data_IF_031528305066
#
_entry.id   IF_031528305066
#
_cell.length_a   1.000
_cell.length_b   1.000
_cell.length_c   1.000
_cell.angle_alpha   90.00
_cell.angle_beta   90.00
_cell.angle_gamma   90.00
#
_symmetry.space_group_name_H-M   'P 1'
#
loop_
_entity.id
_entity.type
_entity.pdbx_description
1 polymer ?
#
# COMPACT_ATOMS: atom_id res chain seq x y z
N UNK A 1 -21.78 -58.90 32.13
CA UNK A 1 -20.20 -59.43 33.00
C UNK A 1 -19.11 -59.13 32.86
N UNK A 2 -18.40 -59.08 34.02
CA UNK A 2 -17.31 -59.04 34.63
C UNK A 2 -16.50 -57.54 34.60
N UNK A 3 -16.79 -57.01 35.47
CA UNK A 3 -15.84 -56.03 36.38
C UNK A 3 -14.47 -56.99 36.99
N UNK A 4 -13.32 -55.71 36.88
CA UNK A 4 -12.01 -56.28 36.86
C UNK A 4 -11.16 -55.18 37.77
N UNK A 5 -11.57 -54.97 38.62
CA UNK A 5 -10.19 -53.94 39.69
C UNK A 5 -9.24 -53.98 39.31
N UNK A 6 -8.55 -52.85 39.70
CA UNK A 6 -6.99 -52.69 39.95
C UNK A 6 -6.70 -52.07 41.11
N UNK A 7 -5.46 -52.58 41.55
CA UNK A 7 -5.56 -52.06 43.03
C UNK A 7 -4.60 -50.91 43.36
N UNK A 8 -4.56 -50.20 44.20
CA UNK A 8 -3.32 -49.37 44.56
C UNK A 8 -2.72 -49.79 45.50
N UNK A 9 -1.27 -49.83 44.83
CA UNK A 9 0.00 -50.16 45.97
C UNK A 9 0.43 -48.84 46.11
N UNK A 10 0.36 -48.45 47.34
CA UNK A 10 1.11 -47.24 47.77
C UNK A 10 2.43 -47.59 48.70
N UNK A 11 3.69 -47.14 47.84
CA UNK A 11 5.13 -47.30 48.54
C UNK A 11 5.71 -46.46 49.21
N UNK A 12 5.54 -45.97 50.20
CA UNK A 12 6.43 -45.00 51.31
C UNK A 12 7.63 -45.13 51.04
N UNK A 13 8.56 -43.70 50.89
CA UNK A 13 9.43 -43.69 50.82
C UNK A 13 10.12 -43.15 51.53
N UNK A 14 11.07 -42.90 52.71
CA UNK A 14 11.30 -42.27 53.81
C UNK A 14 12.98 -41.43 52.75
N UNK A 15 12.27 -40.40 53.00
CA UNK A 15 13.37 -39.41 52.48
C UNK A 15 14.51 -38.86 53.67
N UNK A 16 15.56 -39.28 53.09
CA UNK A 16 17.28 -39.06 54.06
C UNK A 16 17.31 -37.50 53.15
N UNK A 17 17.40 -36.46 54.30
CA UNK A 17 17.72 -35.03 53.89
C UNK A 17 19.16 -35.19 54.27
N UNK A 18 19.87 -34.99 52.77
CA UNK A 18 21.21 -34.24 52.91
C UNK A 18 21.15 -33.08 52.67
N UNK A 19 22.14 -31.80 52.68
CA UNK A 19 22.22 -30.25 52.39
C UNK A 19 23.08 -30.80 51.49
N UNK A 20 22.45 -30.17 50.22
CA UNK A 20 23.22 -30.18 48.79
C UNK A 20 23.53 -28.14 49.07
N UNK A 21 25.22 -28.40 48.64
CA UNK A 21 25.82 -26.96 48.47
C UNK A 21 25.13 -26.27 47.65
N UNK A 22 24.63 -25.31 47.32
CA UNK A 22 23.59 -24.44 46.27
C UNK A 22 24.98 -24.10 45.18
N UNK A 23 24.56 -24.59 43.65
CA UNK A 23 25.29 -24.06 42.46
C UNK A 23 24.71 -22.96 42.71
N UNK A 24 25.18 -22.21 41.71
CA UNK A 24 24.70 -20.48 41.01
C UNK A 24 23.99 -21.24 39.78
N UNK A 25 22.37 -20.96 40.32
CA UNK A 25 21.85 -21.30 39.07
C UNK A 25 22.13 -20.00 37.65
N UNK A 26 22.61 -20.88 36.86
CA UNK A 26 22.91 -19.62 35.71
C UNK A 26 21.24 -19.58 35.36
N UNK A 27 21.19 -18.53 35.07
CA UNK A 27 20.23 -17.53 34.98
C UNK A 27 20.08 -17.93 33.43
N UNK A 28 19.75 -18.64 32.48
CA UNK A 28 19.58 -18.31 30.66
C UNK A 28 18.60 -17.95 30.45
N UNK A 29 18.91 -16.59 30.68
CA UNK A 29 17.36 -15.83 29.90
C UNK A 29 17.47 -16.24 28.87
N UNK A 30 16.25 -16.54 28.51
CA UNK A 30 15.20 -16.69 27.53
C UNK A 30 14.86 -15.63 27.06
N UNK A 31 15.75 -14.71 26.10
CA UNK A 31 15.23 -13.79 25.73
C UNK A 31 14.50 -14.17 24.28
N UNK A 32 13.14 -14.14 24.64
CA UNK A 32 12.02 -13.90 23.58
C UNK A 32 12.27 -13.53 22.65
N UNK A 33 12.11 -14.81 21.50
CA UNK A 33 12.85 -13.81 20.04
C UNK A 33 11.73 -12.90 19.32
N UNK A 34 12.73 -11.90 19.56
CA UNK A 34 12.35 -10.32 19.13
C UNK A 34 11.51 -10.90 17.94
N UNK A 35 10.49 -10.27 17.77
CA UNK A 35 9.23 -10.07 17.16
C UNK A 35 10.29 -9.81 15.22
N UNK A 36 10.16 -10.15 14.27
CA UNK A 36 10.56 -9.54 13.13
C UNK A 36 10.27 -8.42 12.77
N UNK A 37 11.10 -7.04 12.32
CA UNK A 37 11.14 -6.05 11.83
C UNK A 37 9.57 -6.51 10.48
N UNK A 38 8.70 -5.61 10.60
CA UNK A 38 7.59 -4.98 9.39
C UNK A 38 7.92 -4.08 8.99
N UNK A 39 8.06 -4.01 7.25
CA UNK A 39 8.25 -2.93 6.80
C UNK A 39 7.08 -2.86 5.52
N UNK A 40 6.50 -1.50 5.23
CA UNK A 40 6.18 -1.01 3.88
C UNK A 40 7.07 -0.27 2.92
N UNK A 41 6.75 -0.64 2.36
CA UNK A 41 7.33 -0.29 0.99
C UNK A 41 6.69 0.47 -0.36
N UNK A 42 6.33 1.23 -1.24
CA UNK A 42 5.28 1.92 -2.09
C UNK A 42 6.47 1.61 -3.90
N UNK A 43 5.59 0.95 -4.28
CA UNK A 43 5.97 0.87 -5.64
C UNK A 43 6.22 1.64 -6.75
N UNK A 44 7.39 2.08 -7.58
CA UNK A 44 7.59 3.20 -7.87
C UNK A 44 8.09 3.32 -9.17
N UNK A 45 7.64 3.60 -9.94
CA UNK A 45 7.85 3.51 -11.46
C UNK A 45 9.03 4.59 -12.18
N UNK A 46 10.01 3.86 -12.28
CA UNK A 46 11.30 4.34 -13.03
C UNK A 46 10.67 5.06 -14.13
N UNK A 47 10.24 3.92 -14.82
CA UNK A 47 9.77 4.44 -16.60
C UNK A 47 9.54 5.63 -16.95
N UNK A 48 8.91 6.55 -15.63
CA UNK A 48 8.23 7.49 -16.35
C UNK A 48 9.09 8.67 -15.35
N UNK A 49 9.84 8.73 -15.14
CA UNK A 49 11.04 9.92 -14.44
C UNK A 49 12.05 10.11 -15.09
N UNK A 50 12.34 9.90 -16.40
CA UNK A 50 13.37 10.26 -17.21
C UNK A 50 14.23 11.52 -16.72
N UNK A 51 13.53 12.56 -16.48
CA UNK A 51 13.80 13.92 -16.50
C UNK A 51 13.77 14.44 -14.78
N UNK A 52 13.12 13.28 -13.69
CA UNK A 52 14.08 13.35 -12.66
C UNK A 52 15.09 13.90 -12.38
N UNK A 53 15.26 14.90 -11.44
CA UNK A 53 16.72 15.45 -10.69
C UNK A 53 16.64 15.04 -9.48
N UNK A 54 17.94 15.22 -8.69
CA UNK A 54 17.94 14.91 -7.64
C UNK A 54 16.94 15.05 -6.44
N UNK A 55 16.50 16.36 -6.31
CA UNK A 55 15.62 16.93 -5.70
C UNK A 55 14.32 16.49 -5.58
N UNK A 56 13.49 16.02 -6.96
CA UNK A 56 12.62 15.29 -7.46
C UNK A 56 12.46 14.10 -6.45
N UNK A 57 13.19 13.59 -6.64
CA UNK A 57 13.62 12.20 -5.44
C UNK A 57 13.78 12.50 -4.39
N UNK A 58 14.20 13.18 -3.39
CA UNK A 58 14.38 13.64 -2.36
C UNK A 58 12.83 14.67 -1.67
N UNK A 59 12.19 14.63 -2.05
CA UNK A 59 10.83 15.43 -2.48
C UNK A 59 9.86 14.25 -2.00
N UNK A 60 9.79 13.45 -2.94
CA UNK A 60 9.13 12.30 -2.98
C UNK A 60 9.74 11.32 -1.73
N UNK A 61 10.69 11.24 -1.82
CA UNK A 61 11.43 10.20 -0.23
C UNK A 61 11.02 10.65 1.25
N UNK A 62 11.01 11.95 0.82
CA UNK A 62 10.41 13.05 2.61
C UNK A 62 8.62 12.45 2.49
N UNK A 63 8.43 12.81 1.57
CA UNK A 63 6.94 12.66 1.60
C UNK A 63 6.49 11.09 2.21
N UNK A 64 7.50 10.25 1.66
CA UNK A 64 6.87 8.52 1.89
C UNK A 64 7.14 8.19 3.29
N UNK A 65 8.49 8.76 3.85
CA UNK A 65 9.09 9.02 5.23
C UNK A 65 8.24 9.66 5.94
N UNK A 66 7.28 10.78 5.84
CA UNK A 66 6.26 11.53 6.70
C UNK A 66 4.99 10.14 7.10
N UNK A 67 4.88 9.31 6.49
CA UNK A 67 3.34 8.53 6.78
C UNK A 67 4.29 7.04 7.20
N UNK A 68 5.54 6.93 6.91
CA UNK A 68 5.71 5.37 7.58
C UNK A 68 6.42 4.53 6.59
N UNK A 69 6.34 4.89 5.48
CA UNK A 69 7.20 4.03 4.15
C UNK A 69 8.22 3.97 4.56
N UNK A 70 9.31 2.73 4.47
CA UNK A 70 10.37 2.55 4.62
C UNK A 70 11.45 2.31 3.66
N UNK A 71 10.71 1.88 2.15
CA UNK A 71 11.60 1.96 1.25
C UNK A 71 10.91 2.27 -0.28
N UNK A 72 11.22 2.75 -1.65
CA UNK A 72 10.32 2.66 -2.57
C UNK A 72 11.52 1.48 -3.49
N UNK A 73 10.57 0.25 -3.64
CA UNK A 73 11.05 -0.44 -4.82
C UNK A 73 10.81 -0.05 -6.23
N UNK A 74 11.70 0.64 -6.90
CA UNK A 74 12.00 0.88 -7.68
C UNK A 74 11.89 0.13 -9.19
N UNK A 75 10.95 -0.32 -9.48
CA UNK A 75 10.37 -0.80 -11.01
C UNK A 75 10.91 -0.22 -11.85
N UNK A 76 11.99 -0.71 -12.91
CA UNK A 76 12.62 -0.08 -14.26
C UNK A 76 12.51 -1.28 -14.85
N UNK A 77 12.83 -0.66 -16.14
CA UNK A 77 12.48 -1.18 -17.28
C UNK A 77 14.23 -1.58 -18.30
N UNK A 78 14.31 -2.78 -18.57
CA UNK A 78 15.41 -3.06 -19.67
C UNK A 78 15.57 -2.07 -20.63
N UNK A 79 14.33 -2.02 -21.39
CA UNK A 79 14.39 -0.70 -22.64
C UNK A 79 14.72 1.32 -22.55
N UNK A 80 14.35 1.45 -21.16
CA UNK A 80 14.66 2.52 -20.86
C UNK A 80 16.33 2.91 -20.62
N UNK A 81 16.63 3.83 -21.50
CA UNK A 81 17.96 4.08 -21.49
C UNK A 81 18.75 4.88 -20.38
N UNK A 82 17.80 5.77 -19.83
CA UNK A 82 17.77 6.70 -18.36
C UNK A 82 18.04 5.43 -17.09
N UNK A 83 17.41 4.35 -17.26
CA UNK A 83 17.31 3.54 -15.73
C UNK A 83 18.66 3.82 -14.73
N UNK A 84 20.16 3.27 -15.38
CA UNK A 84 21.14 3.35 -15.07
C UNK A 84 21.08 4.86 -14.05
N UNK A 85 21.27 6.12 -14.78
CA UNK A 85 20.79 7.43 -14.17
C UNK A 85 20.10 7.42 -13.26
N UNK A 86 18.45 7.20 -13.26
CA UNK A 86 17.72 7.47 -12.74
C UNK A 86 18.16 6.79 -11.31
N UNK A 87 18.24 5.63 -11.38
CA UNK A 87 18.86 4.36 -10.15
C UNK A 87 20.06 4.67 -9.19
N UNK A 88 21.41 5.46 -10.21
CA UNK A 88 22.23 6.31 -8.55
C UNK A 88 21.68 7.41 -8.62
N UNK A 89 20.70 8.27 -9.14
CA UNK A 89 19.81 9.12 -8.73
C UNK A 89 19.42 9.09 -7.69
N UNK A 90 18.43 7.85 -7.53
CA UNK A 90 17.16 7.36 -6.55
C UNK A 90 18.36 6.99 -5.21
N UNK A 91 19.37 6.27 -5.30
CA UNK A 91 20.27 5.76 -4.22
C UNK A 91 20.68 6.83 -4.11
N UNK A 92 21.48 7.80 -4.17
CA UNK A 92 22.16 9.07 -3.87
C UNK A 92 20.75 10.06 -2.59
N UNK A 93 19.93 10.12 -3.69
CA UNK A 93 18.74 10.74 -2.66
C UNK A 93 18.47 9.73 -1.38
N UNK A 94 17.99 8.85 -1.55
CA UNK A 94 17.87 7.98 -0.47
C UNK A 94 18.71 7.64 0.58
N UNK A 95 20.41 7.91 0.62
CA UNK A 95 21.00 7.69 1.27
C UNK A 95 21.46 9.32 2.26
N UNK A 96 21.26 10.17 0.91
CA UNK A 96 20.93 11.89 1.68
C UNK A 96 20.20 12.39 2.99
N UNK A 97 18.98 11.60 2.66
CA UNK A 97 17.61 12.03 3.10
C UNK A 97 17.73 10.79 4.31
N UNK A 98 18.22 9.27 4.39
CA UNK A 98 18.11 7.84 4.92
C UNK A 98 17.05 7.29 5.05
N UNK A 99 16.64 7.29 3.82
CA UNK A 99 15.60 6.54 3.20
C UNK A 99 16.15 5.02 2.87
N UNK A 100 15.36 4.30 2.43
CA UNK A 100 15.88 3.16 1.58
C UNK A 100 14.70 2.54 0.22
N UNK A 101 15.90 2.09 -0.90
CA UNK A 101 15.56 1.56 -1.88
C UNK A 101 16.22 -0.04 -2.32
N UNK A 102 14.82 0.04 -2.71
CA UNK A 102 15.67 -1.96 -3.54
C UNK A 102 14.85 -1.77 -5.05
N UNK A 103 16.11 -2.63 -5.99
CA UNK A 103 15.35 -2.52 -7.60
C UNK A 103 14.26 -3.72 -7.13
N UNK A 104 13.29 -3.03 -8.43
CA UNK A 104 11.98 -4.01 -8.85
C UNK A 104 12.37 -4.33 -9.97
N UNK A 105 12.67 -5.66 -10.69
CA UNK A 105 12.96 -5.32 -12.51
C UNK A 105 11.64 -5.95 -13.08
N UNK A 106 11.12 -5.07 -14.40
CA UNK A 106 9.72 -5.27 -14.36
C UNK A 106 10.15 -6.27 -15.96
N UNK A 107 10.09 -7.55 -15.44
CA UNK A 107 9.77 -8.76 -16.33
C UNK A 107 8.85 -8.43 -17.79
N UNK A 108 8.15 -7.61 -17.70
CA UNK A 108 7.52 -7.05 -18.78
C UNK A 108 8.74 -6.66 -20.21
N UNK A 109 10.06 -6.67 -19.80
CA UNK A 109 11.15 -5.65 -20.44
C UNK A 109 12.21 -6.70 -19.85
N UNK A 110 12.49 -7.16 -19.02
CA UNK A 110 13.46 -7.62 -18.85
C UNK A 110 13.56 -9.45 -18.95
N UNK A 111 14.15 -10.40 -19.06
CA UNK A 111 13.84 -12.07 -19.81
C UNK A 111 15.12 -12.39 -18.68
N UNK A 112 14.62 -14.06 -18.54
CA UNK A 112 15.59 -14.81 -18.45
C UNK A 112 16.78 -14.73 -18.56
N UNK A 113 17.06 -14.47 -19.81
CA UNK A 113 18.29 -14.28 -20.76
C UNK A 113 19.37 -13.08 -20.22
N UNK A 114 18.84 -12.75 -19.12
CA UNK A 114 19.80 -11.03 -18.97
C UNK A 114 20.12 -11.63 -17.32
N UNK A 115 20.20 -12.40 -16.93
CA UNK A 115 20.70 -12.91 -16.00
C UNK A 115 22.03 -12.38 -15.67
N UNK A 116 23.29 -12.14 -15.96
CA UNK A 116 24.53 -11.53 -15.80
C UNK A 116 24.14 -9.94 -16.00
N UNK A 117 23.05 -9.29 -16.76
CA UNK A 117 22.67 -8.00 -16.33
C UNK A 117 22.28 -7.57 -14.79
N UNK A 118 21.30 -8.47 -14.56
CA UNK A 118 20.95 -8.34 -13.49
C UNK A 118 21.67 -8.55 -11.99
N UNK A 119 22.48 -9.58 -11.90
CA UNK A 119 23.75 -9.56 -11.36
C UNK A 119 24.56 -8.36 -10.90
N UNK A 120 24.59 -8.07 -11.86
CA UNK A 120 25.80 -6.37 -12.09
C UNK A 120 24.67 -5.24 -11.57
N UNK A 121 23.57 -5.36 -11.84
CA UNK A 121 23.13 -4.35 -10.94
C UNK A 121 22.91 -4.76 -9.14
N UNK A 122 22.71 -6.41 -8.79
CA UNK A 122 22.94 -6.08 -7.65
C UNK A 122 24.23 -6.47 -6.95
N UNK A 123 25.13 -6.52 -7.85
CA UNK A 123 26.88 -6.46 -7.21
C UNK A 123 26.81 -4.84 -7.13
N UNK A 124 26.57 -4.15 -7.98
CA UNK A 124 26.58 -2.64 -7.75
C UNK A 124 25.60 -2.00 -6.60
N UNK A 125 24.84 -2.35 -6.05
CA UNK A 125 24.10 -1.65 -5.16
C UNK A 125 23.35 -2.23 -3.78
N UNK A 126 23.55 -4.13 -3.91
CA UNK A 126 23.41 -4.73 -2.41
C UNK A 126 24.34 -4.55 -1.30
N UNK A 127 25.39 -3.65 -1.10
CA UNK A 127 25.88 -3.43 -0.58
C UNK A 127 25.99 -1.95 -0.25
N UNK A 128 25.46 -0.92 -1.14
CA UNK A 128 25.12 0.47 -1.00
C UNK A 128 24.26 0.76 0.29
N UNK A 129 24.63 1.66 1.05
CA UNK A 129 24.28 2.54 2.60
C UNK A 129 22.55 2.53 2.13
N UNK A 130 22.02 3.07 0.91
CA UNK A 130 20.41 2.91 0.90
C UNK A 130 19.82 1.98 0.33
N UNK A 131 20.54 0.59 0.20
CA UNK A 131 19.75 -0.61 -0.10
C UNK A 131 18.93 -1.29 1.16
N UNK A 132 17.77 -1.32 1.09
CA UNK A 132 17.13 -2.06 1.87
C UNK A 132 17.54 -3.73 2.34
N UNK A 133 17.81 -3.68 3.55
CA UNK A 133 18.10 -5.05 3.80
C UNK A 133 16.80 -6.12 4.83
N UNK A 134 16.66 -7.43 3.82
CA UNK A 134 15.82 -8.16 5.02
C UNK A 134 16.69 -9.35 5.45
N UNK A 135 16.00 -10.12 6.40
CA UNK A 135 16.85 -11.11 7.13
C UNK A 135 18.05 -11.50 6.46
N UNK A 136 18.84 -10.35 6.49
CA UNK A 136 20.47 -10.83 6.11
C UNK A 136 20.88 -10.48 4.50
N UNK A 137 20.00 -10.07 3.74
CA UNK A 137 20.25 -10.15 2.75
C UNK A 137 19.29 -8.56 1.92
N UNK A 138 20.05 -8.34 0.95
CA UNK A 138 19.69 -7.09 -0.27
C UNK A 138 18.78 -7.58 -0.58
N UNK A 139 17.43 -6.44 -0.54
CA UNK A 139 16.26 -7.12 -1.04
C UNK A 139 16.02 -6.65 -2.84
N UNK A 140 15.44 -7.19 -3.53
CA UNK A 140 14.90 -7.52 -4.75
C UNK A 140 13.82 -8.21 -5.20
N UNK A 141 13.14 -7.15 -6.13
CA UNK A 141 11.79 -7.55 -6.03
C UNK A 141 11.77 -7.44 -7.93
N UNK A 142 10.85 -8.04 -8.30
CA UNK A 142 10.27 -8.30 -9.98
C UNK A 142 8.26 -7.64 -9.83
N UNK A 143 8.21 -7.24 -11.24
CA UNK A 143 7.07 -7.17 -11.73
C UNK A 143 6.68 -7.90 -13.04
N UNK A 144 5.96 -9.45 -12.55
CA UNK A 144 5.56 -10.10 -13.17
C UNK A 144 7.12 -10.94 -12.91
N UNK A 145 7.38 -12.39 -12.95
CA UNK A 145 9.18 -12.78 -12.59
C UNK A 145 8.78 -14.35 -12.80
N UNK A 146 7.80 -15.09 -12.70
CA UNK A 146 7.35 -16.46 -12.23
C UNK A 146 8.92 -17.42 -12.48
N UNK A 147 8.83 -17.33 -13.83
CA UNK A 147 10.15 -18.06 -14.43
C UNK A 147 11.39 -17.74 -14.22
N UNK A 148 11.92 -16.79 -13.26
CA UNK A 148 13.69 -16.32 -13.63
C UNK A 148 14.13 -17.29 -12.29
N UNK A 149 15.50 -17.47 -12.01
CA UNK A 149 15.88 -18.49 -11.35
C UNK A 149 17.19 -17.46 -10.88
N UNK A 150 17.19 -16.98 -9.41
CA UNK A 150 17.33 -16.51 -8.51
C UNK A 150 19.02 -16.96 -8.07
N UNK A 151 19.20 -18.08 -8.55
CA UNK A 151 20.24 -18.53 -7.49
C UNK A 151 21.72 -18.59 -8.57
N UNK A 152 21.99 -17.93 -9.82
CA UNK A 152 22.86 -17.67 -10.64
C UNK A 152 23.15 -16.08 -9.81
N UNK A 153 22.03 -15.12 -9.58
CA UNK A 153 22.59 -13.95 -9.23
C UNK A 153 22.80 -13.91 -8.47
N UNK A 154 22.90 -14.55 -7.31
CA UNK A 154 23.32 -14.77 -5.63
C UNK A 154 24.70 -15.61 -5.97
N UNK A 155 25.31 -16.48 -6.68
CA UNK A 155 25.98 -16.56 -6.91
C UNK A 155 27.20 -15.74 -7.37
N UNK A 156 26.76 -14.97 -8.00
CA UNK A 156 27.76 -14.06 -9.24
C UNK A 156 27.67 -12.98 -8.05
N UNK A 157 26.96 -12.04 -6.98
CA UNK A 157 26.69 -11.34 -6.46
C UNK A 157 27.46 -11.50 -4.87
N UNK A 158 28.73 -10.44 -4.57
CA UNK A 158 29.19 -10.83 -3.32
C UNK A 158 28.69 -10.64 -2.30
N UNK A 159 27.38 -10.27 -2.03
CA UNK A 159 26.53 -9.56 -0.62
C UNK A 159 25.64 -10.44 -1.11
N UNK A 160 24.98 -11.10 0.22
CA UNK A 160 23.66 -11.83 0.33
C UNK A 160 22.44 -11.12 -0.73
N UNK A 161 21.29 -12.00 -0.72
CA UNK A 161 20.44 -11.03 -1.99
C UNK A 161 19.18 -11.80 -1.30
N UNK A 162 18.29 -11.26 -0.95
CA UNK A 162 16.59 -11.63 -0.34
C UNK A 162 16.19 -11.18 -1.65
N UNK A 163 15.33 -12.80 -2.04
CA UNK A 163 14.86 -12.24 -3.18
C UNK A 163 13.10 -12.45 -3.19
N UNK A 164 12.56 -11.94 -3.56
CA UNK A 164 10.91 -11.64 -3.26
C UNK A 164 10.38 -10.84 -4.55
N UNK A 165 10.47 -12.12 -5.44
CA UNK A 165 10.04 -11.71 -6.87
C UNK A 165 8.05 -11.61 -6.75
N UNK A 166 7.38 -10.72 -7.99
CA UNK A 166 6.27 -10.69 -7.61
C UNK A 166 6.17 -12.58 -8.62
N UNK A 167 4.95 -13.26 -8.27
CA UNK A 167 4.62 -14.66 -9.05
C UNK A 167 2.94 -13.72 -9.29
N UNK A 168 2.37 -14.42 -10.30
CA UNK A 168 1.09 -14.39 -10.99
C UNK A 168 0.57 -15.71 -10.13
N UNK A 169 0.99 -16.47 -10.15
CA UNK A 169 0.52 -17.41 -9.32
C UNK A 169 0.69 -18.00 -8.45
N UNK A 170 0.20 -18.03 -6.92
CA UNK A 170 0.49 -18.42 -6.01
C UNK A 170 1.00 -19.85 -5.62
N UNK A 171 0.52 -20.94 -6.44
CA UNK A 171 1.10 -21.98 -6.79
C UNK A 171 2.53 -22.12 -7.24
N UNK A 172 3.07 -21.22 -8.35
CA UNK A 172 4.23 -21.25 -8.22
C UNK A 172 5.39 -20.77 -6.75
N UNK A 173 4.54 -20.23 -6.22
CA UNK A 173 5.39 -19.78 -4.72
C UNK A 173 5.92 -21.32 -4.34
N UNK A 174 5.03 -22.29 -4.25
CA UNK A 174 6.03 -23.75 -3.29
C UNK A 174 6.96 -24.11 -4.30
N UNK A 175 7.12 -23.77 -5.43
CA UNK A 175 8.70 -24.46 -6.15
C UNK A 175 9.71 -23.35 -6.57
N UNK A 176 9.21 -22.06 -6.11
CA UNK A 176 10.03 -21.15 -6.32
C UNK A 176 11.34 -21.17 -5.49
N UNK A 177 11.35 -21.72 -4.00
CA UNK A 177 12.91 -22.11 -3.51
C UNK A 177 13.77 -22.42 -4.42
N UNK A 178 13.17 -23.57 -5.33
CA UNK A 178 14.08 -24.12 -5.78
C UNK A 178 14.99 -23.26 -7.27
N UNK A 179 14.13 -22.09 -7.45
CA UNK A 179 14.77 -21.04 -8.32
C UNK A 179 15.31 -19.84 -7.53
N UNK A 180 15.81 -20.42 -6.54
CA UNK A 180 16.32 -19.29 -5.20
C UNK A 180 15.85 -17.69 -4.96
N UNK A 181 14.75 -17.85 -5.10
CA UNK A 181 13.59 -16.59 -4.21
C UNK A 181 13.73 -17.17 -2.57
N UNK A 182 13.35 -16.18 -1.96
CA UNK A 182 13.38 -16.37 -0.38
C UNK A 182 11.86 -15.80 -0.29
N UNK A 183 11.17 -15.77 -0.96
CA UNK A 183 9.72 -15.54 -0.45
C UNK A 183 8.95 -14.91 -2.14
N UNK A 184 7.94 -14.30 -2.02
CA UNK A 184 7.00 -13.84 -3.46
C UNK A 184 6.62 -12.77 -2.86
N UNK A 185 6.16 -11.93 -4.13
CA UNK A 185 5.26 -10.67 -3.98
C UNK A 185 3.77 -11.38 -4.59
N UNK A 186 3.16 -10.70 -4.35
CA UNK A 186 1.70 -10.51 -4.46
C UNK A 186 1.04 -9.22 -5.55
N UNK A 187 0.53 -9.51 -6.81
CA UNK A 187 -0.24 -8.10 -7.57
C UNK A 187 -1.59 -8.04 -7.17
N UNK A 188 -2.14 -9.37 -6.74
CA UNK A 188 -3.71 -9.05 -6.39
C UNK A 188 -3.77 -7.88 -5.53
N UNK A 189 -3.84 -6.92 -5.74
CA UNK A 189 -4.16 -5.60 -4.95
C UNK A 189 -5.80 -5.09 -4.93
N UNK A 190 -6.20 -5.77 -6.11
CA UNK A 190 -7.68 -5.01 -6.53
C UNK A 190 -9.13 -6.77 -6.10
N UNK A 191 -10.01 -6.16 -5.99
CA UNK A 191 -11.31 -7.78 -6.29
C UNK A 191 -10.95 -8.16 -7.91
N UNK A 192 -10.45 -9.32 -7.52
CA UNK A 192 -10.39 -10.42 -8.95
C UNK A 192 -10.38 -11.95 -8.64
N UNK A 193 -11.29 -12.45 -9.49
CA UNK A 193 -11.16 -14.06 -9.49
C UNK A 193 -9.96 -14.60 -9.76
N UNK A 194 -8.69 -13.47 -10.58
CA UNK A 194 -7.59 -13.60 -11.29
C UNK A 194 -7.00 -13.21 -12.35
N UNK A 195 -5.77 -12.97 -12.64
CA UNK A 195 -5.18 -11.90 -13.63
C UNK A 195 -6.51 -10.06 -13.89
N UNK A 196 -7.07 -9.99 -14.51
CA UNK A 196 -7.65 -8.48 -14.71
C UNK A 196 -9.18 -9.10 -14.78
N UNK A 197 -9.73 -10.11 -14.49
CA UNK A 197 -10.64 -10.06 -14.33
C UNK A 197 -11.89 -9.04 -13.10
N UNK A 198 -12.78 -8.40 -13.96
CA UNK A 198 -13.23 -7.71 -13.09
C UNK A 198 -14.92 -7.86 -12.40
N UNK A 199 -14.53 -7.80 -11.39
CA UNK A 199 -15.99 -8.69 -10.29
C UNK A 199 -16.30 -7.42 -9.41
N UNK A 200 -17.55 -7.91 -9.39
CA UNK A 200 -18.18 -6.80 -7.88
C UNK A 200 -18.06 -7.02 -7.06
N UNK A 201 -17.03 -6.27 -6.27
CA UNK A 201 -16.23 -6.31 -4.93
C UNK A 201 -16.97 -7.22 -3.60
N UNK A 202 -16.72 -7.03 -2.67
CA UNK A 202 -15.46 -6.40 -1.88
C UNK A 202 -14.43 -7.23 -2.00
N UNK A 203 -12.95 -6.60 -2.17
CA UNK A 203 -11.57 -7.26 -1.80
C UNK A 203 -11.87 -8.56 -0.88
N UNK A 204 -11.33 -9.65 -1.56
CA UNK A 204 -11.24 -10.14 -0.03
C UNK A 204 -9.82 -11.00 -0.16
N UNK A 205 -9.45 -11.57 1.37
CA UNK A 205 -8.35 -12.55 0.91
C UNK A 205 -7.62 -13.66 0.38
N UNK A 206 -8.70 -14.07 -0.46
CA UNK A 206 -8.78 -15.14 -1.05
C UNK A 206 -7.10 -15.34 -1.51
N UNK A 207 -6.61 -14.66 -2.76
CA UNK A 207 -5.31 -14.84 -2.78
C UNK A 207 -3.95 -14.39 -1.77
N UNK A 208 -4.33 -13.70 -0.72
CA UNK A 208 -3.00 -13.66 0.15
C UNK A 208 -3.38 -14.87 1.11
N UNK A 209 -4.52 -15.59 1.23
CA UNK A 209 -4.59 -17.57 2.04
C UNK A 209 -4.04 -18.05 1.59
N UNK A 210 -3.74 -17.87 -0.10
CA UNK A 210 -2.81 -18.92 -1.37
C UNK A 210 -1.95 -18.49 -1.12
N UNK A 211 -1.39 -17.25 -1.19
CA UNK A 211 0.18 -16.99 -1.08
C UNK A 211 0.59 -17.64 0.10
N UNK A 212 0.43 -17.10 1.28
CA UNK A 212 0.92 -17.65 2.83
C UNK A 212 0.75 -19.19 2.94
N UNK A 213 -0.33 -20.12 2.18
CA UNK A 213 -0.21 -21.06 2.32
C UNK A 213 0.78 -21.62 1.64
N UNK A 214 0.88 -21.08 0.51
CA UNK A 214 1.79 -22.31 -0.78
C UNK A 214 3.56 -21.68 -0.28
N UNK A 215 3.58 -20.13 0.41
CA UNK A 215 5.33 -20.17 0.78
C UNK A 215 5.53 -20.51 2.17
N UNK A 216 4.81 -21.47 3.13
CA UNK A 216 4.88 -22.14 3.94
C UNK A 216 5.90 -21.60 5.07
N UNK A 217 5.82 -20.55 5.18
CA UNK A 217 6.69 -19.44 6.46
C UNK A 217 7.75 -18.63 5.91
N UNK A 218 7.80 -18.39 4.54
CA UNK A 218 8.18 -17.55 3.55
C UNK A 218 8.18 -16.34 3.46
N UNK A 219 9.30 -15.67 3.06
CA UNK A 219 8.58 -13.84 3.31
C UNK A 219 7.32 -13.88 1.89
N UNK A 220 6.33 -13.26 2.62
CA UNK A 220 5.00 -13.36 2.04
C UNK A 220 5.08 -11.66 1.66
N UNK A 221 5.24 -10.88 0.44
CA UNK A 221 4.83 -8.95 0.47
C UNK A 221 3.29 -9.65 -0.02
N UNK A 222 2.72 -8.64 0.63
CA UNK A 222 1.35 -8.55 0.15
C UNK A 222 1.02 -7.17 -0.16
N UNK A 223 0.30 -6.93 -0.74
CA UNK A 223 0.20 -5.66 -2.06
C UNK A 223 -1.40 -5.24 -1.41
N UNK A 224 -0.92 -3.40 -1.05
CA UNK A 224 -2.30 -2.55 -0.82
C UNK A 224 -2.27 -1.58 -1.79
N UNK A 225 -3.90 -1.24 -2.49
CA UNK A 225 -3.81 -0.01 -3.66
C UNK A 225 -5.13 0.77 -3.02
N UNK A 226 -5.54 1.70 -3.54
CA UNK A 226 -6.50 2.45 -2.62
C UNK A 226 -7.04 2.54 -4.64
N UNK A 227 -7.16 2.42 -5.46
CA UNK A 227 -7.94 2.43 -6.85
C UNK A 227 -7.36 1.95 -7.99
N UNK A 228 -7.97 1.65 -8.74
CA UNK A 228 -7.65 1.53 -9.99
C UNK A 228 -8.55 1.90 -10.77
N UNK A 229 -7.59 2.63 -12.06
CA UNK A 229 -8.78 2.68 -13.57
C UNK A 229 -7.90 3.08 -14.25
N UNK A 230 -7.97 2.57 -15.89
CA UNK A 230 -6.85 3.01 -16.98
C UNK A 230 -7.33 2.91 -18.17
N UNK A 231 -7.06 4.02 -19.12
CA UNK A 231 -7.71 4.33 -19.92
C UNK A 231 -6.86 5.01 -21.43
N UNK A 232 -6.26 3.70 -21.56
CA UNK A 232 -5.25 3.63 -22.94
C UNK A 232 -5.77 2.35 -23.86
N UNK A 233 -5.17 3.27 -25.16
CA UNK A 233 -5.50 2.01 -26.11
C UNK A 233 -5.61 0.23 -25.88
N UNK A 234 -4.36 0.02 -25.09
CA UNK A 234 -3.81 -1.45 -24.61
C UNK A 234 -4.31 -1.75 -23.46
N UNK A 235 -5.18 -1.00 -22.52
CA UNK A 235 -5.19 -0.91 -21.29
C UNK A 235 -6.42 -0.22 -20.78
N UNK A 236 -7.36 -0.74 -20.75
CA UNK A 236 -8.92 0.03 -20.70
C UNK A 236 -10.67 -0.49 -19.73
N UNK A 237 -9.91 -0.26 -18.95
CA UNK A 237 -10.17 -1.05 -17.56
C UNK A 237 -10.64 0.01 -16.55
N UNK A 238 -11.67 -0.82 -15.54
CA UNK A 238 -11.55 -0.29 -13.79
C UNK A 238 -11.70 -1.56 -13.37
N UNK A 239 -11.68 -2.06 -11.78
CA UNK A 239 -11.59 -2.86 -10.86
C UNK A 239 -12.62 -1.83 -9.88
N UNK A 240 -13.54 -2.53 -9.03
CA UNK A 240 -14.47 -1.95 -8.60
C UNK A 240 -13.84 -1.82 -6.89
N UNK A 241 -13.19 -0.38 -6.60
CA UNK A 241 -12.38 -0.67 -5.30
C UNK A 241 -12.65 0.57 -4.47
N UNK A 242 -14.00 1.55 -4.77
CA UNK A 242 -14.88 1.81 -3.73
C UNK A 242 -14.35 2.12 -2.32
N UNK A 243 -14.59 1.30 -1.35
CA UNK A 243 -13.75 1.27 -0.15
C UNK A 243 -12.53 0.79 0.45
N UNK A 244 -11.74 0.60 -0.63
CA UNK A 244 -10.79 -0.62 -0.94
C UNK A 244 -9.73 0.01 -0.16
N UNK A 245 -9.61 1.55 0.13
CA UNK A 245 -8.87 1.78 0.28
C UNK A 245 -8.02 1.73 2.15
N UNK A 246 -9.49 1.54 2.92
CA UNK A 246 -9.57 1.06 4.31
C UNK A 246 -9.88 -0.50 4.28
N UNK A 247 -10.70 -0.76 3.25
CA UNK A 247 -10.72 -2.33 3.71
C UNK A 247 -9.31 -3.48 3.54
N UNK A 248 -8.53 -2.73 2.18
CA UNK A 248 -7.30 -3.73 2.66
C UNK A 248 -6.30 -3.34 3.48
N UNK A 249 -6.35 -2.16 4.07
CA UNK A 249 -5.35 -2.08 5.44
C UNK A 249 -5.85 -2.69 6.41
N UNK A 250 -7.18 -2.85 6.60
CA UNK A 250 -8.19 -3.81 8.00
C UNK A 250 -7.49 -5.28 7.62
N UNK A 251 -7.37 -5.82 6.32
CA UNK A 251 -7.28 -7.37 6.04
C UNK A 251 -5.56 -7.39 6.43
N UNK A 252 -4.83 -5.99 6.21
CA UNK A 252 -2.73 -6.50 6.29
C UNK A 252 -2.72 -6.18 7.72
N UNK A 253 -3.65 -5.19 8.57
CA UNK A 253 -3.74 -5.70 10.02
C UNK A 253 -3.95 -7.25 10.68
N UNK A 254 -5.17 -7.82 9.89
CA UNK A 254 -5.67 -9.46 10.32
C UNK A 254 -4.51 -10.61 10.04
N UNK A 255 -4.11 -10.03 9.07
CA UNK A 255 -3.61 -11.36 8.09
C UNK A 255 -2.14 -11.08 8.60
N UNK A 256 -1.17 -9.97 9.00
CA UNK A 256 0.06 -9.77 9.42
C UNK A 256 1.20 -10.04 8.72
N UNK A 257 0.86 -9.99 7.60
CA UNK A 257 2.28 -10.00 6.26
C UNK A 257 3.95 -9.68 7.08
N UNK A 258 4.64 -10.58 5.92
CA UNK A 258 5.87 -10.26 6.37
C UNK A 258 6.30 -8.86 6.18
N UNK A 259 6.00 -8.25 4.70
CA UNK A 259 5.79 -6.99 4.16
C UNK A 259 4.51 -6.45 3.65
N UNK A 260 4.54 -5.38 3.54
CA UNK A 260 3.07 -4.88 2.81
C UNK A 260 4.40 -3.65 1.46
N UNK A 261 3.39 -4.20 0.12
CA UNK A 261 3.92 -2.92 -0.87
C UNK A 261 3.02 -2.06 -1.07
N UNK A 262 3.10 -0.51 -1.28
CA UNK A 262 1.92 0.09 -1.75
C UNK A 262 2.11 0.04 -3.12
N UNK A 263 0.57 -0.45 -3.65
CA UNK A 263 1.02 -0.37 -5.62
C UNK A 263 0.28 0.98 -5.82
N UNK A 264 0.18 2.28 -5.86
CA UNK A 264 2.06 2.86 -6.40
C UNK A 264 2.15 3.95 -5.69
N UNK A 265 3.50 4.46 -5.91
CA UNK A 265 3.43 5.74 -5.66
C UNK A 265 3.35 6.59 -6.63
N UNK A 266 3.78 6.66 -7.64
CA UNK A 266 3.60 7.50 -8.84
C UNK A 266 2.65 6.54 -10.07
N UNK A 267 2.19 5.38 -10.23
CA UNK A 267 1.68 4.94 -11.25
C UNK A 267 0.72 5.91 -11.84
N UNK A 268 0.46 6.95 -12.55
CA UNK A 268 -0.28 7.48 -12.85
C UNK A 268 -1.67 6.96 -13.59
N UNK A 269 -0.65 6.37 -14.94
CA UNK A 269 -1.32 5.28 -16.07
C UNK A 269 -2.49 4.41 -15.24
N UNK A 270 -2.48 3.99 -14.35
CA UNK A 270 -3.33 3.31 -13.74
C UNK A 270 -4.35 3.62 -12.45
N UNK A 271 -3.79 4.87 -12.47
CA UNK A 271 -4.72 5.69 -10.81
C UNK A 271 -4.78 5.48 -10.05
N UNK A 272 -3.40 4.78 -9.55
CA UNK A 272 -3.10 4.15 -7.96
C UNK A 272 -2.22 4.91 -7.24
N UNK A 273 -1.62 5.36 -7.81
CA UNK A 273 -0.91 6.54 -7.03
C UNK A 273 -1.02 7.05 -5.93
N UNK A 274 -0.31 7.16 -4.99
CA UNK A 274 -0.12 8.10 -3.57
C UNK A 274 0.50 8.72 -3.36
N UNK A 275 1.52 9.13 -3.79
CA UNK A 275 2.17 10.11 -4.34
C UNK A 275 1.68 11.67 -5.07
N UNK A 276 2.53 12.63 -4.58
CA UNK A 276 1.94 14.04 -5.64
C UNK A 276 2.51 13.71 -7.23
N UNK A 277 1.64 14.35 -7.86
CA UNK A 277 1.66 14.70 -9.37
C UNK A 277 2.13 15.09 -9.53
N UNK A 278 3.66 14.47 -10.31
CA UNK A 278 5.16 15.05 -10.55
C UNK A 278 5.02 15.72 -12.25
N UNK A 279 5.66 17.15 -12.07
CA UNK A 279 5.47 18.15 -13.18
C UNK A 279 6.49 17.78 -14.24
N UNK A 280 7.71 16.67 -13.36
CA UNK A 280 8.91 16.30 -14.41
C UNK A 280 8.48 14.93 -14.14
N UNK A 281 7.58 14.34 -14.48
CA UNK A 281 7.03 12.81 -14.56
C UNK A 281 7.45 13.02 -16.28
N UNK A 282 7.41 11.94 -17.12
CA UNK A 282 7.07 11.92 -18.35
C UNK A 282 5.90 11.87 -18.58
N UNK A 283 5.32 12.00 -19.38
CA UNK A 283 4.18 12.00 -20.05
C UNK A 283 3.41 10.74 -20.60
N UNK A 284 3.06 9.57 -20.42
CA UNK A 284 2.66 8.55 -21.23
C UNK A 284 1.17 8.39 -21.50
N UNK A 285 0.79 10.02 -21.99
CA UNK A 285 -0.87 10.04 -22.36
C UNK A 285 -1.98 10.18 -20.48
N UNK A 286 -1.24 9.69 -19.51
CA UNK A 286 -2.10 9.30 -18.58
C UNK A 286 -2.52 11.17 -17.61
N UNK A 287 -1.60 12.19 -18.18
CA UNK A 287 -1.81 13.48 -18.03
C UNK A 287 -3.59 13.56 -18.63
N UNK A 288 -4.31 13.09 -19.04
CA UNK A 288 -5.94 13.42 -19.33
C UNK A 288 -6.40 12.92 -18.17
N UNK A 289 -5.96 12.04 -17.55
CA UNK A 289 -6.86 11.72 -16.50
C UNK A 289 -6.11 11.68 -14.88
N UNK A 290 -4.90 12.17 -15.11
CA UNK A 290 -4.31 12.14 -13.68
C UNK A 290 -4.06 13.88 -13.24
N UNK A 291 -4.08 14.36 -14.72
CA UNK A 291 -3.91 16.06 -13.87
C UNK A 291 -4.78 16.53 -13.50
N UNK A 292 -4.51 17.18 -12.10
CA UNK A 292 -5.68 17.97 -11.09
C UNK A 292 -6.60 16.90 -10.60
N UNK A 293 -6.33 15.21 -10.80
CA UNK A 293 -6.67 14.33 -9.72
C UNK A 293 -5.19 14.25 -8.80
N UNK A 294 -5.28 15.27 -7.62
CA UNK A 294 -4.70 14.57 -6.56
C UNK A 294 -4.85 13.40 -5.38
N UNK A 295 -4.25 12.57 -5.12
CA UNK A 295 -4.31 11.84 -4.21
C UNK A 295 -3.48 11.36 -3.01
N UNK A 296 -2.90 12.76 -2.58
CA UNK A 296 -1.83 13.03 -1.88
C UNK A 296 -2.52 12.85 -0.43
N UNK A 297 -4.08 12.86 -0.06
CA UNK A 297 -4.67 12.71 1.05
C UNK A 297 -4.42 11.16 1.21
N UNK A 298 -4.95 10.05 0.36
CA UNK A 298 -4.67 8.90 1.06
C UNK A 298 -3.13 8.95 1.89
N UNK A 299 -2.29 9.58 2.01
CA UNK A 299 -1.31 9.41 2.74
C UNK A 299 -1.40 9.83 4.39
N UNK A 300 -2.78 10.76 4.08
CA UNK A 300 -3.35 10.80 5.75
C UNK A 300 -3.73 9.87 6.39
N UNK A 301 -4.42 8.87 5.65
CA UNK A 301 -5.58 8.12 5.58
C UNK A 301 -4.67 6.81 6.23
N UNK A 302 -3.47 6.14 5.01
CA UNK A 302 -2.44 4.84 5.34
C UNK A 302 -1.54 5.46 6.76
N UNK A 303 -1.10 6.78 7.40
CA UNK A 303 -0.28 6.67 8.01
C UNK A 303 -0.92 6.14 9.41
N UNK A 304 -2.06 6.30 10.10
CA UNK A 304 -2.33 5.57 10.99
C UNK A 304 -1.93 3.71 10.91
N UNK A 305 -2.63 3.24 9.77
CA UNK A 305 -2.81 1.93 9.59
C UNK A 305 -0.87 1.89 9.28
N UNK A 306 -0.40 2.32 8.71
CA UNK A 306 1.25 1.66 8.45
C UNK A 306 1.71 1.82 9.94
N UNK A 307 1.60 2.70 10.46
CA UNK A 307 2.19 2.46 12.17
C UNK A 307 1.25 1.36 13.14
N UNK A 308 0.04 1.50 13.06
CA UNK A 308 -0.42 -0.31 13.39
C UNK A 308 0.15 -1.24 13.15
N UNK A 309 0.11 -1.53 11.44
CA UNK A 309 0.51 -2.83 11.17
C UNK A 309 2.17 -3.07 11.30
N UNK A 310 2.87 -1.82 11.89
CA UNK A 310 4.57 -2.11 11.79
C UNK A 310 4.49 -2.36 13.50
N UNK A 311 3.16 -1.75 14.29
CA UNK A 311 3.78 -2.10 15.90
C UNK A 311 2.93 -3.20 16.10
N UNK A 312 2.45 -4.36 14.95
CA UNK A 312 1.47 -5.35 15.43
C UNK A 312 -0.04 -4.74 15.81
N UNK A 313 -0.42 -3.38 16.08
CA UNK A 313 -1.74 -3.46 16.50
C UNK A 313 -2.70 -3.80 15.44
N UNK A 314 -3.62 -3.99 16.52
CA UNK A 314 -5.12 -4.92 15.24
C UNK A 314 -5.92 -3.65 14.91
N UNK A 315 -5.86 -2.27 15.38
CA UNK A 315 -6.45 -1.18 14.87
C UNK A 315 -5.28 -0.04 15.05
N UNK A 316 -5.70 0.96 14.41
CA UNK A 316 -5.03 2.15 13.75
C UNK A 316 -5.51 3.29 15.37
N UNK A 317 -4.35 3.79 15.59
CA UNK A 317 -4.33 5.27 16.61
C UNK A 317 -4.34 5.99 16.20
N UNK A 318 -5.55 6.63 16.50
CA UNK A 318 -5.91 8.28 15.79
C UNK A 318 -5.52 9.53 16.22
N UNK A 319 -3.97 10.21 16.30
CA UNK A 319 -2.97 11.14 16.76
C UNK A 319 -4.16 12.24 16.23
N UNK A 320 -4.76 12.27 15.13
CA UNK A 320 -5.45 14.04 14.38
C UNK A 320 -6.73 13.31 14.24
N UNK A 321 -7.65 13.98 14.14
CA UNK A 321 -9.05 13.87 14.25
C UNK A 321 -8.95 14.24 12.61
N UNK A 322 -9.93 13.62 11.86
CA UNK A 322 -10.06 13.80 10.22
C UNK A 322 -11.19 13.38 9.59
N UNK A 323 -11.21 14.10 8.43
CA UNK A 323 -11.66 12.60 7.26
C UNK A 323 -11.11 12.93 6.36
N UNK A 324 -10.74 12.06 5.12
CA UNK A 324 -10.54 11.98 4.22
C UNK A 324 -11.85 11.55 2.87
N UNK A 325 -11.85 12.25 1.85
CA UNK A 325 -13.08 11.58 0.81
C UNK A 325 -12.21 11.50 -0.26
N UNK A 326 -13.04 10.44 -1.43
CA UNK A 326 -12.92 10.38 -3.29
C UNK A 326 -14.09 10.24 -3.27
N UNK A 327 -13.88 10.75 -4.85
CA UNK A 327 -15.17 10.47 -5.70
C UNK A 327 -14.58 11.02 -7.07
N UNK A 328 -15.39 10.11 -8.16
CA UNK A 328 -15.12 10.39 -9.14
C UNK A 328 -14.98 12.28 -10.09
N UNK A 329 -15.14 12.51 -10.84
CA UNK A 329 -15.01 14.17 -11.33
C UNK A 329 -16.59 13.85 -11.91
N UNK A 330 -17.08 13.01 -12.35
CA UNK A 330 -18.45 12.81 -13.14
C UNK A 330 -19.17 10.90 -12.64
N UNK A 331 -20.26 11.13 -12.49
CA UNK A 331 -21.34 9.80 -12.53
C UNK A 331 -20.56 9.23 -13.75
N UNK A 332 -21.01 7.51 -13.64
CA UNK A 332 -20.27 6.81 -14.74
C UNK A 332 -21.11 6.38 -16.20
N UNK A 333 -22.34 7.57 -16.01
CA UNK A 333 -23.01 7.61 -16.99
C UNK A 333 -22.84 8.72 -18.16
N UNK A 334 -21.88 9.76 -17.83
CA UNK A 334 -21.72 10.57 -18.31
C UNK A 334 -21.16 10.50 -19.67
N UNK A 335 -21.69 10.55 -21.21
CA UNK A 335 -21.11 10.37 -22.43
C UNK A 335 -19.84 11.56 -22.62
N UNK A 336 -19.15 11.08 -22.94
CA UNK A 336 -17.96 12.03 -23.68
C UNK A 336 -17.47 11.91 -25.07
N UNK A 337 -18.27 12.79 -25.98
CA UNK A 337 -18.33 12.71 -27.32
C UNK A 337 -17.03 13.10 -27.58
N UNK A 338 -15.78 13.38 -27.31
CA UNK A 338 -14.69 13.86 -27.57
C UNK A 338 -13.64 12.62 -27.36
N UNK A 339 -13.82 12.21 -26.93
CA UNK A 339 -13.09 10.64 -26.79
C UNK A 339 -13.13 9.33 -27.75
N UNK A 340 -12.22 9.18 -27.70
CA UNK A 340 -11.57 8.27 -28.91
C UNK A 340 -12.08 6.82 -28.52
N UNK A 341 -12.21 6.19 -27.76
CA UNK A 341 -12.06 5.54 -26.88
C UNK A 341 -13.46 5.24 -26.69
N UNK A 342 -13.92 3.88 -26.23
CA UNK A 342 -15.31 3.53 -25.36
C UNK A 342 -15.01 3.82 -23.81
N UNK A 343 -15.78 3.76 -22.96
CA UNK A 343 -15.53 3.88 -21.69
C UNK A 343 -15.11 2.72 -20.93
N UNK A 344 -14.30 2.34 -19.93
CA UNK A 344 -13.63 1.57 -19.46
C UNK A 344 -14.13 0.43 -19.17
N UNK A 345 -13.83 -0.88 -19.63
CA UNK A 345 -14.79 -2.18 -19.02
C UNK A 345 -14.62 -1.75 -17.89
N UNK A 346 -16.01 -2.24 -16.99
CA UNK A 346 -16.16 -2.78 -15.69
C UNK A 346 -16.50 -1.37 -15.23
N UNK A 347 -16.51 -0.45 -15.78
CA UNK A 347 -17.28 0.65 -15.16
C UNK A 347 -18.93 0.64 -15.12
N UNK A 348 -19.71 0.19 -15.68
CA UNK A 348 -21.46 -0.53 -15.12
C UNK A 348 -21.49 -0.96 -13.72
N UNK A 349 -20.44 -1.21 -13.09
CA UNK A 349 -20.35 -1.74 -11.81
C UNK A 349 -19.97 -0.62 -10.72
N UNK A 350 -19.35 0.03 -10.86
CA UNK A 350 -19.25 1.03 -10.36
C UNK A 350 -20.46 1.97 -9.60
N UNK A 351 -20.82 2.27 -8.14
CA UNK A 351 -21.10 3.10 -7.88
C UNK A 351 -20.95 4.64 -7.84
N UNK A 352 -22.09 5.63 -8.48
CA UNK A 352 -21.80 7.12 -8.17
C UNK A 352 -22.28 7.53 -6.92
N UNK A 353 -20.78 7.13 -6.12
CA UNK A 353 -21.25 7.78 -4.63
C UNK A 353 -19.85 8.84 -4.92
N UNK A 354 -20.41 9.22 -3.11
CA UNK A 354 -18.95 10.10 -2.51
C UNK A 354 -18.55 9.26 -1.44
N UNK A 355 -17.13 9.00 -1.24
CA UNK A 355 -17.07 7.87 -0.32
C UNK A 355 -16.30 9.13 1.01
N UNK A 356 -16.57 8.58 2.24
CA UNK A 356 -16.05 9.17 3.07
C UNK A 356 -15.24 8.66 4.18
N UNK A 357 -13.70 8.62 4.58
CA UNK A 357 -13.37 7.84 5.96
C UNK A 357 -13.05 8.80 6.91
N UNK A 358 -13.40 8.19 7.80
CA UNK A 358 -13.65 9.45 9.08
C UNK A 358 -12.01 9.37 9.86
N UNK A 359 -11.82 9.60 10.72
CA UNK A 359 -10.89 9.08 11.75
C UNK A 359 -10.94 9.86 13.31
N UNK A 360 -11.84 9.00 13.66
CA UNK A 360 -12.06 10.07 14.98
C UNK A 360 -11.69 9.24 16.47
N UNK A 361 -11.46 10.19 17.13
CA UNK A 361 -10.94 9.39 18.56
C UNK A 361 -12.42 8.76 19.51
N UNK A 362 -13.53 9.60 18.95
CA UNK A 362 -15.39 9.57 19.91
C UNK A 362 -15.91 9.62 18.89
N UNK A 363 -17.40 8.99 18.98
CA UNK A 363 -18.14 9.03 18.26
C UNK A 363 -18.94 10.24 17.94
N UNK A 364 -19.28 10.99 16.46
CA UNK A 364 -19.81 11.75 16.39
C UNK A 364 -20.84 11.57 14.68
N UNK A 365 -21.46 12.86 14.32
CA UNK A 365 -22.31 12.88 13.44
C UNK A 365 -21.41 13.39 11.84
N UNK A 366 -21.32 12.61 11.01
CA UNK A 366 -20.94 13.03 9.61
C UNK A 366 -22.18 13.49 9.05
N UNK A 367 -21.56 15.00 8.56
CA UNK A 367 -22.96 15.22 7.40
C UNK A 367 -22.29 16.04 6.35
N UNK A 368 -22.95 14.57 4.63
CA UNK A 368 -22.36 15.00 3.67
C UNK A 368 -23.54 15.50 2.81
N UNK A 369 -23.15 16.96 2.63
CA UNK A 369 -23.56 17.54 1.13
C UNK A 369 -22.92 17.34 -0.33
N UNK A 370 -23.67 16.52 -1.51
CA UNK A 370 -23.49 16.19 -2.43
C UNK A 370 -24.36 16.99 -3.99
N UNK A 371 -23.59 17.78 -4.16
CA UNK A 371 -24.34 18.60 -5.78
C UNK A 371 -25.34 19.66 -5.08
N UNK A 372 -26.56 19.22 -5.34
CA UNK A 372 -27.96 19.33 -5.15
C UNK A 372 -28.75 18.15 -4.33
N UNK A 373 -28.28 17.47 -4.29
CA UNK A 373 -28.69 16.76 -3.12
C UNK A 373 -29.03 16.71 -1.87
N UNK A 374 -30.38 16.61 -1.01
CA UNK A 374 -30.33 16.80 0.34
C UNK A 374 -29.03 16.55 1.18
N UNK A 375 -28.72 17.23 2.46
CA UNK A 375 -27.43 16.37 3.24
C UNK A 375 -27.80 15.20 4.17
N UNK A 376 -27.10 14.25 3.92
CA UNK A 376 -27.40 13.27 4.68
C UNK A 376 -26.50 13.15 5.94
N UNK A 377 -27.10 12.88 6.87
CA UNK A 377 -26.02 12.73 8.01
C UNK A 377 -26.11 11.45 8.62
N UNK A 378 -25.22 10.69 9.19
CA UNK A 378 -24.65 9.38 9.51
C UNK A 378 -23.62 9.66 10.82
N UNK A 379 -24.40 9.08 11.76
CA UNK A 379 -23.77 8.50 12.78
C UNK A 379 -22.72 7.91 12.99
N UNK A 380 -21.40 8.24 13.12
CA UNK A 380 -20.06 7.32 12.87
C UNK A 380 -19.39 7.08 14.33
N UNK A 381 -18.97 5.69 14.58
CA UNK A 381 -17.96 5.87 15.85
C UNK A 381 -16.59 6.39 15.66
N UNK A 382 -16.02 6.18 16.87
CA UNK A 382 -14.66 6.41 16.79
C UNK A 382 -13.94 5.22 15.95
N UNK A 383 -12.91 5.47 15.67
CA UNK A 383 -12.16 4.88 14.48
C UNK A 383 -11.78 5.71 13.25
N UNK A 384 -11.13 4.51 12.17
CA UNK A 384 -11.73 4.97 10.84
C UNK A 384 -12.87 4.05 10.81
N UNK A 385 -13.40 4.88 10.02
CA UNK A 385 -14.53 4.09 9.13
C UNK A 385 -15.04 4.78 7.89
N UNK A 386 -15.86 3.93 6.34
CA UNK A 386 -15.79 4.67 5.64
C UNK A 386 -17.49 4.49 5.16
N UNK A 387 -17.63 5.80 4.91
CA UNK A 387 -19.51 5.96 4.58
C UNK A 387 -19.39 6.56 3.24
N UNK A 388 -20.79 6.23 2.66
CA UNK A 388 -20.95 6.35 1.10
C UNK A 388 -21.52 7.13 1.36
N UNK A 389 -22.17 8.15 0.21
CA UNK A 389 -23.58 8.75 0.20
C UNK A 389 -23.87 8.81 -1.50
N UNK A 390 -24.79 9.18 -2.30
CA UNK A 390 -25.21 9.23 -3.17
C UNK A 390 -24.46 10.14 -4.29
N UNK A 391 -23.87 10.60 -5.09
CA UNK A 391 -23.16 11.33 -5.84
C UNK A 391 -23.88 12.51 -6.32
N UNK A 392 -24.13 13.74 -6.11
CA UNK A 392 -24.63 14.81 -6.85
C UNK A 392 -23.82 15.87 -7.50
N UNK A 393 -24.36 16.36 -8.65
CA UNK A 393 -23.11 17.12 -9.46
C UNK A 393 -23.95 18.14 -8.75
N UNK A 394 -22.34 18.87 -8.60
CA UNK A 394 -21.90 20.09 -7.84
C UNK A 394 -21.08 20.33 -7.06
N UNK A 395 -20.95 21.37 -6.02
CA UNK A 395 -20.15 20.83 -5.08
C UNK A 395 -19.95 20.05 -3.98
N UNK A 396 -19.11 19.25 -3.33
CA UNK A 396 -19.08 18.68 -2.29
C UNK A 396 -18.93 19.10 -1.02
N UNK A 397 -19.27 18.56 -0.08
CA UNK A 397 -19.31 19.26 1.48
C UNK A 397 -19.60 18.19 2.33
N UNK A 398 -18.64 18.25 3.70
CA UNK A 398 -18.40 17.61 4.29
C UNK A 398 -17.98 18.00 5.87
N UNK A 399 -19.31 17.80 6.90
CA UNK A 399 -19.22 18.11 8.45
C UNK A 399 -18.91 17.24 9.09
N UNK A 400 -18.42 17.35 10.41
CA UNK A 400 -18.20 16.56 11.28
C UNK A 400 -18.61 17.23 12.60
N UNK A 401 -19.40 17.01 13.19
CA UNK A 401 -20.66 17.86 14.70
C UNK A 401 -20.47 16.44 15.70
N UNK A 402 -20.31 16.80 16.80
CA UNK A 402 -19.95 16.27 18.04
C UNK A 402 -20.42 17.11 19.13
N UNK A 403 -21.80 16.94 19.91
CA UNK A 403 -22.61 17.67 21.42
C UNK A 403 -22.87 18.43 20.18
N UNK A 404 -23.49 18.46 18.68
CA UNK A 404 -23.88 20.10 18.59
C UNK A 404 -23.11 20.98 18.41
N UNK A 405 -21.58 20.81 18.34
CA UNK A 405 -20.76 21.41 17.82
C UNK A 405 -20.02 20.99 16.74
N UNK A 406 -19.63 21.77 15.75
CA UNK A 406 -19.00 21.31 14.39
C UNK A 406 -17.50 21.36 15.00
N UNK A 407 -16.70 20.34 14.50
CA UNK A 407 -15.36 19.84 14.40
C UNK A 407 -14.30 19.83 13.70
N UNK A 408 -14.66 19.56 12.28
CA UNK A 408 -14.28 19.24 10.95
C UNK A 408 -15.58 19.84 10.07
N UNK A 409 -15.10 21.02 9.04
CA UNK A 409 -16.14 21.50 8.29
C UNK A 409 -14.51 21.92 6.71
N UNK A 410 -15.58 21.41 5.64
CA UNK A 410 -14.70 21.44 4.77
C UNK A 410 -15.29 21.26 3.11
N UNK A 411 -14.70 21.97 2.07
CA UNK A 411 -15.37 21.71 0.95
C UNK A 411 -14.37 20.84 0.09
N UNK A 412 -15.21 19.98 -1.32
CA UNK A 412 -14.22 19.15 -1.94
C UNK A 412 -13.52 19.91 -2.83
N UNK A 413 -12.27 19.83 -3.31
CA UNK A 413 -11.52 20.76 -4.29
C UNK A 413 -12.15 20.48 -5.63
N UNK A 414 -12.88 19.29 -6.14
CA UNK A 414 -13.62 19.25 -7.18
C UNK A 414 -14.70 19.59 -7.48
N UNK A 415 -15.72 20.39 -8.05
CA UNK A 415 -16.82 19.88 -8.28
C UNK A 415 -17.42 18.80 -9.33
N UNK A 416 -18.61 17.99 -8.97
CA UNK A 416 -18.90 17.03 -9.72
C UNK A 416 -19.69 17.31 -10.81
N UNK A 417 -19.48 17.33 -12.41
CA UNK A 417 -19.60 17.78 -13.47
C UNK A 417 -20.60 16.64 -14.00
N UNK A 418 -21.49 17.21 -15.03
CA UNK A 418 -22.84 16.14 -15.70
C UNK A 418 -22.12 16.39 -17.18
N UNK A 419 -20.83 16.83 -17.39
CA UNK A 419 -20.14 16.82 -19.10
C UNK A 419 -18.82 16.34 -18.35
N UNK A 420 -18.41 16.02 -19.68
CA UNK A 420 -16.97 16.02 -19.64
C UNK A 420 -16.39 15.62 -21.24
N UNK A 421 -15.12 15.98 -21.63
CA UNK A 421 -14.79 15.92 -23.02
C UNK A 421 -14.27 14.19 -23.13
N UNK A 422 -13.39 13.63 -22.08
CA UNK A 422 -12.47 12.70 -22.52
C UNK A 422 -13.07 11.41 -20.63
N UNK A 423 -13.40 10.27 -20.73
CA UNK A 423 -13.77 9.37 -19.78
C UNK A 423 -12.49 9.31 -19.05
N UNK A 424 -12.82 9.95 -17.60
CA UNK A 424 -12.02 10.25 -16.60
C UNK A 424 -12.56 8.94 -15.31
N UNK A 425 -12.32 8.27 -14.90
CA UNK A 425 -12.29 7.20 -13.93
C UNK A 425 -11.42 7.15 -12.90
N UNK A 426 -10.77 7.88 -12.64
CA UNK A 426 -9.82 8.60 -12.05
C UNK A 426 -10.36 8.90 -10.57
N UNK A 427 -10.21 8.95 -9.22
CA UNK A 427 -10.80 9.85 -8.48
C UNK A 427 -10.01 11.22 -7.85
N UNK A 428 -10.70 12.42 -7.71
CA UNK A 428 -10.00 13.40 -6.68
C UNK A 428 -10.54 12.53 -5.33
N UNK A 429 -8.82 12.84 -4.37
CA UNK A 429 -9.40 12.79 -2.85
C UNK A 429 -8.60 13.45 -2.12
N UNK A 430 -9.31 14.13 -1.08
CA UNK A 430 -9.29 15.41 -0.64
C UNK A 430 -9.24 14.74 1.16
N UNK A 431 -8.46 15.87 2.22
CA UNK A 431 -8.79 15.34 3.43
C UNK A 431 -9.22 17.24 4.00
N UNK A 432 -9.93 16.05 5.45
CA UNK A 432 -10.17 18.08 6.07
C UNK A 432 -9.78 17.22 7.55
N UNK A 433 -8.32 17.90 7.95
CA UNK A 433 -7.94 17.63 9.29
C UNK A 433 -8.53 18.66 10.42
N UNK A 434 -8.87 18.01 11.18
CA UNK A 434 -8.50 19.12 12.63
C UNK A 434 -7.16 19.24 13.48
N UNK A 435 -7.07 19.85 14.22
CA UNK A 435 -6.04 20.50 14.51
C UNK A 435 -5.33 19.63 15.66
N UNK A 436 -3.89 19.13 15.30
CA UNK A 436 -3.12 18.47 16.07
C UNK A 436 -3.44 18.78 17.34
N UNK A 437 -3.89 17.29 18.69
CA UNK A 437 -3.42 17.55 19.86
C UNK A 437 -1.66 17.88 20.09
N UNK A 438 -1.71 19.18 20.85
CA UNK A 438 -0.52 19.78 20.86
C UNK A 438 -0.62 21.41 20.67
N UNK A 439 -1.58 21.94 19.65
CA UNK A 439 -1.68 23.61 19.46
C UNK A 439 -3.40 23.75 19.82
N UNK A 440 -3.09 24.22 21.90
CA UNK A 440 -4.01 24.74 22.98
C UNK A 440 -3.62 25.95 22.15
N UNK A 441 -4.02 26.85 21.57
CA UNK A 441 -3.72 28.27 20.97
C UNK A 441 -4.27 28.71 19.99
N UNK A 442 -5.82 29.27 19.60
CA UNK A 442 -6.28 30.05 18.72
C UNK A 442 -6.34 29.63 17.14
N UNK A 443 -7.64 28.44 16.99
CA UNK A 443 -7.60 28.21 15.66
C UNK A 443 -8.58 29.23 14.85
N UNK A 444 -7.39 29.59 13.78
CA UNK A 444 -7.88 30.57 12.27
C UNK A 444 -8.12 29.28 11.61
N UNK A 445 -8.99 29.35 11.21
CA UNK A 445 -9.11 27.98 10.09
C UNK A 445 -8.76 28.35 8.53
N UNK A 446 -7.59 28.20 8.57
CA UNK A 446 -6.31 28.86 7.21
C UNK A 446 -6.73 27.48 6.48
N UNK A 447 -7.44 27.80 5.33
CA UNK A 447 -7.48 27.00 3.63
C UNK A 447 -6.08 27.27 3.66
N UNK A 448 -5.55 26.62 3.21
CA UNK A 448 -4.20 26.59 2.82
C UNK A 448 -4.72 26.50 1.23
N UNK A 449 -4.54 27.37 0.71
CA UNK A 449 -4.40 27.62 -0.86
C UNK A 449 -3.18 27.42 -1.53
N UNK A 450 -2.26 26.25 -1.47
CA UNK A 450 -1.26 26.11 -2.26
C UNK A 450 -1.52 26.10 -4.04
N UNK A 451 -0.65 27.40 -4.26
CA UNK A 451 -0.24 28.23 -5.60
C UNK A 451 0.29 27.16 -6.12
N UNK A 452 0.27 26.66 -7.60
CA UNK A 452 1.07 26.24 -8.68
C UNK A 452 0.73 25.09 -9.52
#
# INVERSE_FOLDING_TARGET
MLAKYFVFLAAIVASILHPALGAPALDVGLTEPQAEPKYVFAHFMVGIVENYQLEDWVTDMKAAQAIGIDAFALNCASIDKYTPTQLALAYQAAQQVNFKVFISFDFAYWSNGDTAKIAAYMQQYANHPAQMQYRGGAVVSTFVGDSFNWGPVKQATSHPIHAVPNLQDPAAASSNGQRGADGAFSWYAWPTDGGNSIIKGPMTTIWDDRYIKDLAGTTYMAPVSPWFATHFNSKNWVFICENLPTLRWEQMLALKPSLVEIISWNDYGESHYIGPYSANHSDDGSSKWAKGMPHDAWRDLYKPYIAAYKSGDSKPTITQEGLVYWYRPTPKGVNCPEDNMPAPNGFQMLSDSIFVATMLNSPATLTVTSGSNAPVKVDVPAGIVTTNVTMGIGAQKFQVSRNGQIILDGKGGLDVADRSKYYNFNVFVGSVLGSSAGAAGNASVGVMRRQG
#
